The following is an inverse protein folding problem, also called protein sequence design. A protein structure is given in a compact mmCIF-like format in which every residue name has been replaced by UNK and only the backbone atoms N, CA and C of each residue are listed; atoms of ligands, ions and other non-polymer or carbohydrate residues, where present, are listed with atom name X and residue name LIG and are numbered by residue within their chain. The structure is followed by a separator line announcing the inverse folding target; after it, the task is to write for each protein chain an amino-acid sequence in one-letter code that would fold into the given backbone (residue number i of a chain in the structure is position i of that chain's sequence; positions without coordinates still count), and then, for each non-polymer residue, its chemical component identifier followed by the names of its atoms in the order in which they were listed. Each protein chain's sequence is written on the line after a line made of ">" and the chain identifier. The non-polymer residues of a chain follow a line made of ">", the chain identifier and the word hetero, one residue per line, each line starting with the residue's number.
data_IF_051824140923
#
_entry.id   IF_051824140923
#
_cell.length_a   1.000
_cell.length_b   1.000
_cell.length_c   1.000
_cell.angle_alpha   90.00
_cell.angle_beta   90.00
_cell.angle_gamma   90.00
#
_symmetry.space_group_name_H-M   'P 1'
#
loop_
_entity.id
_entity.type
_entity.pdbx_description
1 polymer ?
#
# COMPACT_ATOMS: atom_id res chain seq x y z
N UNK A 1 17.09 -28.81 11.99
CA UNK A 1 16.78 -27.40 12.31
C UNK A 1 16.28 -27.32 10.83
N UNK A 2 15.08 -27.07 10.88
CA UNK A 2 14.18 -26.88 9.62
C UNK A 2 14.57 -25.51 9.42
N UNK A 3 15.30 -24.34 8.12
CA UNK A 3 15.49 -23.58 7.77
C UNK A 3 14.83 -22.43 8.20
N UNK A 4 14.87 -21.78 9.04
CA UNK A 4 13.98 -20.62 9.13
C UNK A 4 13.55 -19.81 7.41
N UNK A 5 12.28 -19.27 6.88
CA UNK A 5 12.08 -18.49 6.07
C UNK A 5 11.95 -17.32 6.39
N UNK A 6 12.33 -16.10 5.74
CA UNK A 6 11.71 -14.56 5.93
C UNK A 6 10.51 -14.69 4.95
N UNK A 7 9.39 -14.26 5.62
CA UNK A 7 8.02 -14.01 5.00
C UNK A 7 8.38 -12.25 4.91
N UNK A 8 8.35 -11.94 3.68
CA UNK A 8 7.85 -10.14 3.06
C UNK A 8 6.75 -9.66 2.70
N UNK A 9 5.90 -8.95 3.39
CA UNK A 9 4.62 -8.41 2.83
C UNK A 9 4.69 -6.91 2.75
N UNK A 10 4.00 -6.38 2.12
CA UNK A 10 3.27 -4.82 2.88
C UNK A 10 1.99 -4.94 3.81
N UNK A 11 2.59 -3.77 4.70
CA UNK A 11 1.69 -3.21 5.68
C UNK A 11 2.02 -4.42 6.85
N UNK A 12 1.66 -3.68 8.21
CA UNK A 12 1.49 -4.35 9.69
C UNK A 12 0.69 -5.50 9.90
N UNK A 13 -0.76 -5.46 8.90
CA UNK A 13 -1.65 -5.68 9.34
C UNK A 13 -1.85 -7.29 8.58
N UNK A 14 -1.12 -6.86 7.05
CA UNK A 14 -0.99 -8.10 6.43
C UNK A 14 0.23 -9.35 7.00
N UNK A 15 1.29 -8.59 8.04
CA UNK A 15 2.68 -9.14 8.42
C UNK A 15 1.71 -9.98 9.91
N UNK A 16 0.63 -9.20 10.53
CA UNK A 16 -0.14 -9.94 11.54
C UNK A 16 -0.78 -11.14 11.00
N UNK A 17 -1.72 -10.93 10.17
CA UNK A 17 -2.58 -12.17 9.24
C UNK A 17 -1.53 -13.54 9.03
N UNK A 18 -0.30 -13.02 8.27
CA UNK A 18 0.54 -13.99 8.01
C UNK A 18 1.50 -14.52 9.16
N UNK A 19 1.81 -13.65 10.22
CA UNK A 19 2.36 -14.44 11.61
C UNK A 19 1.30 -15.37 12.35
N UNK A 20 -0.01 -14.90 12.63
CA UNK A 20 -1.03 -16.24 12.64
C UNK A 20 -0.95 -17.19 11.72
N UNK A 21 -1.44 -17.35 10.67
CA UNK A 21 -0.85 -17.89 9.75
C UNK A 21 -0.17 -19.06 9.56
N UNK A 22 1.11 -18.30 9.91
CA UNK A 22 2.67 -19.46 10.43
C UNK A 22 2.16 -20.05 11.63
N UNK A 23 1.81 -19.54 13.03
CA UNK A 23 2.01 -20.06 14.09
C UNK A 23 0.59 -20.90 13.78
N UNK A 24 -0.37 -20.96 13.05
CA UNK A 24 -1.25 -22.16 13.13
C UNK A 24 -0.81 -23.20 12.45
N UNK A 25 0.26 -23.14 11.43
CA UNK A 25 1.03 -24.05 10.97
C UNK A 25 2.20 -24.77 11.49
N UNK A 26 2.28 -24.02 13.02
CA UNK A 26 3.60 -24.63 13.35
C UNK A 26 4.76 -24.07 12.87
N UNK A 27 4.76 -22.94 12.45
CA UNK A 27 6.27 -22.82 11.62
C UNK A 27 6.68 -21.33 12.35
N UNK A 28 8.21 -21.93 12.46
CA UNK A 28 9.27 -20.48 13.21
C UNK A 28 9.56 -19.99 12.17
N UNK A 29 9.23 -19.54 10.96
CA UNK A 29 9.73 -18.45 10.05
C UNK A 29 9.39 -17.12 10.19
N UNK A 30 10.02 -16.42 10.02
CA UNK A 30 10.27 -14.91 10.54
C UNK A 30 9.27 -14.00 9.33
N UNK A 31 8.33 -13.35 10.32
CA UNK A 31 7.81 -11.99 8.94
C UNK A 31 8.53 -10.87 9.26
N UNK A 32 8.90 -10.35 8.20
CA UNK A 32 9.03 -9.09 8.09
C UNK A 32 8.08 -8.49 7.24
N UNK A 33 7.76 -7.05 7.41
CA UNK A 33 6.45 -5.99 7.11
C UNK A 33 7.35 -4.55 6.18
N UNK A 34 7.31 -4.51 5.05
CA UNK A 34 7.37 -3.09 4.99
C UNK A 34 6.34 -2.39 4.41
N UNK A 35 6.49 -1.39 5.52
CA UNK A 35 5.38 -0.60 5.95
C UNK A 35 5.05 0.59 5.27
N UNK A 36 5.89 1.04 4.18
CA UNK A 36 5.79 2.22 3.42
C UNK A 36 4.64 1.71 1.94
N UNK A 37 3.86 2.89 2.17
CA UNK A 37 3.24 2.76 0.77
C UNK A 37 3.64 3.46 -0.50
N UNK A 38 4.20 2.42 -1.11
CA UNK A 38 5.16 3.14 -1.95
C UNK A 38 4.48 3.50 -3.49
N UNK A 39 2.97 3.14 -3.62
CA UNK A 39 2.03 3.62 -4.63
C UNK A 39 1.79 4.93 -4.05
N UNK A 40 2.20 5.81 -3.44
CA UNK A 40 1.70 7.38 -2.83
C UNK A 40 3.16 7.82 -2.69
N UNK A 41 3.22 9.30 -3.28
CA UNK A 41 4.45 10.23 -3.09
C UNK A 41 5.42 10.14 -4.38
N UNK A 42 6.79 10.81 -3.92
CA UNK A 42 7.83 10.43 -4.68
C UNK A 42 8.58 9.25 -4.42
N UNK A 43 9.33 8.51 -5.05
CA UNK A 43 10.54 7.40 -4.91
C UNK A 43 11.75 7.86 -5.55
N UNK A 44 12.03 8.80 -6.25
CA UNK A 44 13.18 9.32 -6.40
C UNK A 44 14.15 9.31 -5.01
N UNK A 45 15.26 8.71 -4.75
CA UNK A 45 16.14 8.21 -4.19
C UNK A 45 15.48 7.75 -2.72
N UNK A 46 14.60 6.59 -3.07
CA UNK A 46 13.73 6.31 -1.75
C UNK A 46 15.09 4.93 -1.56
N UNK A 47 15.73 4.42 -2.06
CA UNK A 47 17.16 3.48 -1.75
C UNK A 47 18.24 3.91 -0.76
N UNK A 48 18.29 5.17 -1.41
CA UNK A 48 19.52 6.41 -1.20
C UNK A 48 19.33 7.25 0.26
N UNK A 49 18.27 7.95 0.15
CA UNK A 49 18.11 8.83 0.96
C UNK A 49 16.45 9.07 1.46
N UNK A 50 15.82 8.48 2.49
CA UNK A 50 15.23 8.64 3.23
C UNK A 50 14.44 9.80 3.79
N UNK A 51 15.09 10.51 3.54
CA UNK A 51 14.34 12.09 3.69
C UNK A 51 13.09 12.53 2.97
N UNK A 52 13.52 12.18 1.90
CA UNK A 52 12.22 12.74 0.96
C UNK A 52 11.32 11.99 1.18
N UNK A 53 10.97 10.65 0.98
CA UNK A 53 9.89 10.06 2.28
C UNK A 53 9.27 10.34 2.88
N UNK A 54 10.36 10.46 4.43
CA UNK A 54 9.94 11.09 5.36
C UNK A 54 8.83 12.21 5.76
N UNK A 55 9.97 13.23 4.88
CA UNK A 55 9.19 14.67 5.19
C UNK A 55 7.58 14.98 3.98
N UNK A 56 7.55 13.47 3.15
CA UNK A 56 6.16 13.41 2.28
C UNK A 56 5.47 13.00 3.10
N UNK A 57 5.16 11.67 4.01
CA UNK A 57 4.28 11.08 5.03
C UNK A 57 4.17 12.08 6.22
N UNK A 58 5.69 12.82 6.87
CA UNK A 58 5.53 13.88 7.75
C UNK A 58 3.95 14.68 7.42
N UNK A 59 4.37 15.32 6.11
CA UNK A 59 2.84 16.23 5.51
C UNK A 59 1.83 15.30 5.35
N UNK A 60 1.97 14.37 5.10
CA UNK A 60 0.40 13.87 4.52
C UNK A 60 -0.31 13.45 6.20
N UNK A 61 0.39 12.86 7.10
CA UNK A 61 0.21 12.13 8.03
C UNK A 61 -0.31 13.77 9.18
N UNK A 62 0.78 14.62 9.14
CA UNK A 62 1.11 16.16 10.29
C UNK A 62 0.90 15.39 11.34
N UNK A 63 1.32 14.32 11.67
CA UNK A 63 1.76 13.86 13.30
C UNK A 63 3.02 14.56 13.42
N UNK A 64 3.41 15.04 14.23
CA UNK A 64 4.81 15.64 14.55
C UNK A 64 5.37 15.28 15.55
N UNK A 65 4.73 14.20 16.26
CA UNK A 65 5.58 13.25 17.19
C UNK A 65 6.09 12.24 17.24
N UNK A 66 5.72 12.00 15.54
CA UNK A 66 6.04 10.30 14.92
C UNK A 66 7.44 11.05 14.00
N UNK A 67 8.46 10.03 14.27
CA UNK A 67 10.14 10.02 13.22
C UNK A 67 9.69 8.97 12.46
N UNK A 68 9.07 9.79 11.52
CA UNK A 68 9.04 9.03 10.11
C UNK A 68 10.59 8.77 9.63
N UNK A 69 11.88 9.49 9.76
CA UNK A 69 12.97 9.25 9.31
C UNK A 69 13.63 8.01 9.87
N UNK A 70 13.36 7.97 11.50
CA UNK A 70 14.08 6.87 11.80
C UNK A 70 13.41 5.72 11.88
N UNK A 71 11.83 5.63 11.10
CA UNK A 71 10.99 4.63 11.28
C UNK A 71 11.65 3.74 9.55
N UNK A 72 11.65 5.19 8.73
CA UNK A 72 11.91 4.41 7.37
C UNK A 72 13.22 4.47 7.06
N UNK A 73 14.28 3.85 7.86
CA UNK A 73 15.83 4.05 8.08
C UNK A 73 15.57 2.36 9.31
N UNK A 74 14.81 2.28 10.02
CA UNK A 74 15.14 1.35 10.48
C UNK A 74 14.28 -0.23 9.30
N UNK A 75 13.51 0.30 8.94
CA UNK A 75 13.09 -0.31 7.78
C UNK A 75 13.79 -0.94 6.63
N UNK A 76 14.73 0.34 6.22
CA UNK A 76 16.14 0.39 4.93
C UNK A 76 17.04 -1.25 5.80
N UNK A 77 17.28 -0.47 7.27
CA UNK A 77 17.88 -1.47 8.22
C UNK A 77 17.60 -3.20 7.40
N UNK A 78 15.92 -3.30 8.33
CA UNK A 78 15.82 -4.79 7.89
C UNK A 78 16.13 -5.29 6.89
N UNK A 79 15.65 -4.62 5.51
CA UNK A 79 15.64 -5.00 4.29
C UNK A 79 17.08 -5.75 4.06
N UNK A 80 18.26 -4.27 4.37
CA UNK A 80 19.37 -4.44 4.22
C UNK A 80 20.11 -5.86 5.06
N UNK A 81 19.74 -6.18 6.20
CA UNK A 81 20.00 -7.29 6.73
C UNK A 81 18.93 -8.66 6.25
N UNK A 82 18.49 -8.40 5.74
CA UNK A 82 17.61 -9.47 4.74
C UNK A 82 18.72 -9.99 2.98
N UNK A 83 19.08 -8.97 2.38
CA UNK A 83 19.76 -8.95 1.55
C UNK A 83 21.00 -9.70 1.71
N UNK A 84 21.73 -9.44 2.95
CA UNK A 84 23.27 -9.52 3.59
C UNK A 84 23.13 -11.15 3.77
N UNK A 85 22.11 -11.73 4.27
CA UNK A 85 21.89 -12.66 4.78
C UNK A 85 21.63 -14.20 3.26
N UNK A 86 21.62 -14.81 3.60
CA UNK A 86 21.57 -16.15 2.48
C UNK A 86 20.21 -17.06 3.07
N UNK A 87 19.02 -16.59 4.04
CA UNK A 87 17.85 -17.05 4.23
C UNK A 87 16.96 -17.28 2.85
N UNK A 88 16.20 -17.88 2.50
CA UNK A 88 15.10 -17.90 1.86
C UNK A 88 13.87 -16.81 1.76
N UNK A 89 13.43 -16.25 0.90
CA UNK A 89 12.70 -15.26 0.63
C UNK A 89 10.78 -15.39 0.24
N UNK A 90 10.71 -15.28 0.86
CA UNK A 90 9.46 -15.40 -0.03
C UNK A 90 8.68 -14.20 0.09
N UNK A 91 7.88 -13.89 -0.94
CA UNK A 91 7.09 -12.17 -1.13
C UNK A 91 5.86 -12.85 -1.47
N UNK A 92 4.73 -12.03 -0.88
CA UNK A 92 3.08 -12.29 0.09
C UNK A 92 3.12 -11.13 -0.78
N UNK A 93 2.26 -11.03 -2.00
CA UNK A 93 1.58 -10.16 -2.89
C UNK A 93 0.14 -10.47 -3.10
N UNK A 94 -0.58 -9.16 -2.99
CA UNK A 94 -1.93 -9.26 -3.85
C UNK A 94 -1.76 -8.62 -5.07
N UNK A 95 -2.71 -7.97 -5.58
CA UNK A 95 -2.79 -7.31 -7.20
C UNK A 95 -3.15 -5.12 -6.65
N UNK A 96 -2.80 -5.25 -5.22
CA UNK A 96 -2.51 -3.77 -5.55
C UNK A 96 -1.63 -3.03 -5.59
N UNK A 97 -1.28 -1.50 -6.01
CA UNK A 97 0.12 -0.81 -6.60
C UNK A 97 1.02 -1.28 -5.49
N UNK A 98 0.80 -0.99 -3.87
CA UNK A 98 1.43 -0.87 -3.04
C UNK A 98 2.25 -2.30 -2.99
N UNK A 99 1.43 -3.87 -3.17
CA UNK A 99 2.27 -5.04 -3.00
C UNK A 99 3.30 -5.12 -4.03
N UNK A 100 2.38 -4.53 -5.18
CA UNK A 100 2.98 -5.05 -6.60
C UNK A 100 4.41 -4.05 -6.49
N UNK A 101 4.45 -3.15 -5.95
CA UNK A 101 5.79 -2.03 -5.94
C UNK A 101 6.82 -2.61 -4.96
N UNK A 102 6.26 -3.31 -4.16
CA UNK A 102 7.46 -4.14 -2.54
C UNK A 102 7.66 -5.11 -3.22
N UNK A 103 6.80 -6.28 -4.07
CA UNK A 103 7.53 -7.25 -5.15
C UNK A 103 8.88 -6.61 -5.81
N UNK A 104 8.66 -5.70 -6.56
CA UNK A 104 9.54 -5.30 -7.44
C UNK A 104 10.75 -4.46 -6.48
N UNK A 105 10.56 -3.86 -5.40
CA UNK A 105 11.48 -3.23 -4.83
C UNK A 105 12.94 -4.83 -4.39
N UNK A 106 11.68 -5.77 -3.60
CA UNK A 106 12.83 -6.64 -2.89
C UNK A 106 13.15 -7.37 -3.95
N UNK A 107 12.78 -8.20 -5.08
CA UNK A 107 13.60 -8.21 -6.21
C UNK A 107 14.48 -7.42 -6.82
N UNK A 108 14.83 -5.89 -6.92
CA UNK A 108 16.02 -5.27 -6.89
C UNK A 108 16.62 -5.44 -6.31
N UNK A 109 16.57 -5.49 -4.80
CA UNK A 109 17.67 -5.98 -3.38
C UNK A 109 17.97 -7.00 -3.91
N UNK A 110 17.25 -7.82 -3.98
CA UNK A 110 17.80 -9.64 -3.89
C UNK A 110 18.71 -10.36 -5.26
N UNK A 111 18.39 -9.23 -6.33
CA UNK A 111 18.53 -10.20 -7.89
C UNK A 111 19.70 -10.99 -8.09
N UNK A 112 21.00 -10.33 -7.15
CA UNK A 112 22.06 -10.92 -7.07
C UNK A 112 22.20 -12.76 -6.74
N UNK A 113 21.30 -12.91 -6.00
CA UNK A 113 21.03 -14.30 -5.04
C UNK A 113 19.40 -14.88 -5.54
N UNK A 114 19.08 -14.50 -6.89
CA UNK A 114 17.68 -14.92 -7.18
C UNK A 114 17.18 -16.43 -6.50
N UNK A 115 18.02 -17.28 -6.39
CA UNK A 115 17.56 -18.65 -6.40
C UNK A 115 17.09 -18.89 -4.43
N UNK A 116 17.20 -17.54 -3.96
CA UNK A 116 16.49 -17.57 -3.12
C UNK A 116 15.27 -16.83 -2.97
N UNK A 117 14.85 -16.41 -4.15
CA UNK A 117 13.81 -15.61 -4.18
C UNK A 117 12.12 -16.18 -4.57
N UNK A 118 11.14 -16.34 -3.39
CA UNK A 118 10.28 -16.98 -3.86
C UNK A 118 9.05 -16.28 -3.54
N UNK A 119 7.60 -16.43 -3.71
CA UNK A 119 6.81 -15.71 -3.66
C UNK A 119 5.18 -16.16 -3.68
N UNK A 120 4.45 -16.53 -2.81
CA UNK A 120 3.26 -16.35 -3.01
C UNK A 120 2.30 -15.11 -3.59
N UNK A 121 1.63 -15.67 -4.81
CA UNK A 121 0.15 -14.71 -5.51
C UNK A 121 -0.85 -14.81 -4.82
N UNK A 122 -1.28 -13.90 -4.73
CA UNK A 122 -2.78 -13.94 -3.85
C UNK A 122 -3.90 -12.96 -5.27
N UNK A 123 -5.19 -13.43 -5.37
CA UNK A 123 -5.43 -13.10 -5.92
C UNK A 123 -7.31 -12.79 -5.59
N UNK A 124 -8.20 -11.97 -6.07
CA UNK A 124 -9.49 -12.10 -5.21
C UNK A 124 -10.55 -12.86 -5.61
N UNK A 125 -10.33 -13.82 -6.44
CA UNK A 125 -11.04 -15.18 -6.86
C UNK A 125 -11.27 -16.36 -5.50
N UNK A 126 -9.85 -15.49 -4.64
CA UNK A 126 -9.70 -16.57 -3.67
C UNK A 126 -10.74 -15.86 -2.00
N UNK A 127 -10.84 -14.51 -1.92
CA UNK A 127 -11.66 -14.00 -1.34
C UNK A 127 -12.99 -14.78 -1.41
N UNK A 128 -13.12 -15.35 -0.48
CA UNK A 128 -14.63 -16.21 -0.80
C UNK A 128 -15.34 -16.50 0.32
N UNK A 129 -16.77 -16.55 0.47
CA UNK A 129 -18.19 -16.44 0.69
C UNK A 129 -18.73 -14.55 1.78
N UNK A 130 -19.26 -14.72 2.71
CA UNK A 130 -20.38 -13.57 2.73
C UNK A 130 -19.40 -12.40 3.21
N UNK A 131 -18.82 -12.54 4.42
CA UNK A 131 -17.74 -11.77 5.10
C UNK A 131 -16.89 -11.07 4.11
N UNK A 132 -16.60 -11.76 2.33
CA UNK A 132 -15.45 -11.49 1.88
C UNK A 132 -16.37 -10.21 0.49
N UNK A 133 -17.53 -10.58 0.95
CA UNK A 133 -18.18 -9.75 -0.41
C UNK A 133 -18.16 -8.38 -0.39
N UNK A 134 -17.58 -7.42 0.69
CA UNK A 134 -17.28 -5.92 0.91
C UNK A 134 -16.23 -5.51 0.72
N UNK A 135 -15.46 -6.64 0.57
CA UNK A 135 -13.83 -6.85 -0.41
C UNK A 135 -13.35 -6.59 -1.71
N UNK A 136 -14.76 -7.07 -2.37
CA UNK A 136 -14.39 -7.45 -3.82
C UNK A 136 -14.86 -6.31 -4.38
N UNK A 137 -13.91 -5.97 -5.76
CA UNK A 137 -13.79 -4.43 -6.30
C UNK A 137 -13.63 -4.46 -7.77
N UNK A 138 -14.17 -3.81 -8.10
CA UNK A 138 -14.27 -3.74 -9.74
C UNK A 138 -13.00 -3.91 -10.39
N UNK A 139 -12.01 -3.20 -9.79
CA UNK A 139 -10.37 -2.83 -9.83
C UNK A 139 -9.75 -3.88 -9.58
N UNK A 140 -10.37 -5.12 -8.95
CA UNK A 140 -9.71 -6.44 -8.73
C UNK A 140 -8.45 -6.46 -7.85
N UNK A 141 -8.37 -4.79 -6.89
CA UNK A 141 -7.26 -4.79 -6.12
C UNK A 141 -7.31 -5.42 -4.72
N UNK A 142 -6.15 -5.98 -4.90
CA UNK A 142 -5.84 -7.42 -3.20
C UNK A 142 -4.89 -6.69 -2.55
N UNK A 143 -4.63 -6.60 -1.24
CA UNK A 143 -3.53 -6.46 -0.04
C UNK A 143 -3.92 -7.42 0.48
N UNK A 144 -2.23 -8.70 0.82
CA UNK A 144 -2.36 -9.72 1.45
C UNK A 144 -2.94 -9.43 3.20
N UNK A 145 -3.36 -8.00 3.54
CA UNK A 145 -3.68 -7.97 4.93
C UNK A 145 -5.45 -8.01 4.68
N UNK A 146 -5.92 -8.67 3.47
CA UNK A 146 -7.14 -8.20 3.21
C UNK A 146 -7.51 -10.14 3.61
N UNK A 147 -6.68 -10.77 3.53
CA UNK A 147 -6.60 -12.38 3.64
C UNK A 147 -6.81 -12.95 4.86
N UNK A 148 -7.95 -13.46 5.82
CA UNK A 148 -8.08 -14.26 6.61
C UNK A 148 -6.61 -15.36 6.86
N UNK A 149 -6.36 -15.31 7.74
CA UNK A 149 -4.86 -16.02 8.64
C UNK A 149 -5.10 -17.93 7.76
N UNK A 150 -6.42 -17.87 8.00
CA UNK A 150 -6.61 -19.33 7.38
C UNK A 150 -6.65 -19.36 5.99
N UNK A 151 -6.81 -18.79 5.15
CA UNK A 151 -6.62 -18.77 3.85
C UNK A 151 -5.33 -18.53 3.37
N UNK A 152 -4.47 -17.94 4.14
CA UNK A 152 -2.99 -17.11 4.00
C UNK A 152 -2.60 -18.84 4.17
N UNK A 153 -2.47 -19.44 5.63
CA UNK A 153 -2.05 -20.59 5.79
C UNK A 153 -2.56 -21.83 5.02
N UNK A 154 -3.23 -21.83 4.37
CA UNK A 154 -3.67 -22.95 2.87
C UNK A 154 -2.90 -22.56 1.38
N UNK A 155 -2.20 -21.68 1.39
CA UNK A 155 -1.52 -20.48 0.46
C UNK A 155 0.06 -21.17 1.14
N UNK A 156 0.11 -21.78 1.98
CA UNK A 156 1.86 -22.08 2.54
C UNK A 156 2.18 -22.99 1.31
N UNK A 157 1.52 -24.14 1.19
CA UNK A 157 2.58 -24.52 0.33
C UNK A 157 2.62 -24.60 -1.35
N UNK A 158 1.70 -23.09 -1.80
CA UNK A 158 1.91 -22.80 -2.84
C UNK A 158 3.30 -21.30 -3.10
N UNK A 159 4.04 -21.75 -1.99
CA UNK A 159 5.42 -20.82 -2.19
C UNK A 159 5.98 -21.43 -3.43
N UNK A 160 6.27 -20.77 -4.54
CA UNK A 160 6.77 -20.96 -5.83
C UNK A 160 8.06 -20.23 -6.16
N UNK A 161 9.08 -21.23 -6.77
CA UNK A 161 9.98 -19.61 -6.85
C UNK A 161 10.13 -18.86 -7.73
N UNK A 162 10.86 -17.66 -8.08
CA UNK A 162 10.51 -16.59 -8.68
C UNK A 162 11.73 -16.88 -10.27
N UNK A 163 11.45 -16.87 -11.34
CA UNK A 163 12.39 -16.79 -12.49
C UNK A 163 13.46 -15.82 -12.39
N UNK A 164 14.30 -16.58 -13.38
CA UNK A 164 15.11 -15.74 -12.88
C UNK A 164 14.97 -14.25 -14.40
N UNK A 165 14.59 -14.77 -15.28
CA UNK A 165 13.96 -13.59 -16.06
C UNK A 165 12.98 -13.02 -15.16
N UNK A 166 12.08 -13.11 -14.66
CA UNK A 166 10.88 -12.23 -14.12
C UNK A 166 11.93 -11.06 -12.79
N UNK A 167 12.79 -12.19 -12.16
CA UNK A 167 13.66 -10.94 -11.03
C UNK A 167 13.95 -10.18 -12.23
N UNK A 168 15.05 -10.33 -13.32
CA UNK A 168 15.39 -9.10 -13.88
C UNK A 168 14.71 -8.44 -14.47
N UNK A 169 13.25 -8.39 -14.81
CA UNK A 169 12.29 -7.61 -15.48
C UNK A 169 12.03 -6.77 -14.27
N UNK A 170 11.14 -7.65 -12.99
CA UNK A 170 10.88 -7.06 -11.76
C UNK A 170 12.09 -6.18 -11.09
N UNK A 171 13.37 -6.15 -11.30
CA UNK A 171 14.35 -5.45 -11.03
C UNK A 171 14.52 -4.38 -11.69
N UNK A 172 14.54 -4.43 -13.19
CA UNK A 172 14.27 -3.42 -14.20
C UNK A 172 13.25 -2.05 -14.10
N UNK A 173 11.91 -2.64 -14.51
CA UNK A 173 10.80 -2.00 -14.07
C UNK A 173 10.90 -1.60 -12.44
N UNK A 174 11.43 -1.78 -11.41
CA UNK A 174 11.65 -0.97 -10.02
C UNK A 174 12.55 0.35 -10.26
N UNK A 175 13.57 0.17 -11.22
CA UNK A 175 14.61 1.26 -11.56
C UNK A 175 13.73 2.31 -12.38
N UNK A 176 12.98 1.85 -13.11
CA UNK A 176 12.42 2.64 -13.88
C UNK A 176 11.58 3.41 -13.11
N UNK A 177 10.24 3.09 -12.13
CA UNK A 177 9.45 3.57 -11.16
C UNK A 177 9.85 4.34 -10.01
N UNK A 178 11.29 4.44 -9.76
CA UNK A 178 12.09 5.37 -9.07
C UNK A 178 12.58 6.55 -9.99
N UNK A 179 12.57 6.74 -11.33
CA UNK A 179 12.99 7.62 -12.00
C UNK A 179 11.62 8.73 -12.45
N UNK A 180 10.41 7.80 -12.50
CA UNK A 180 9.46 8.42 -12.50
C UNK A 180 8.53 9.20 -11.56
N UNK A 181 8.68 11.00 -11.71
CA UNK A 181 8.04 12.06 -10.95
C UNK A 181 6.45 11.44 -10.54
N UNK A 182 6.27 11.32 -9.93
CA UNK A 182 4.24 10.84 -9.83
C UNK A 182 3.97 10.95 -8.53
N UNK A 183 2.55 11.79 -8.51
CA UNK A 183 1.66 11.80 -6.63
C UNK A 183 0.92 9.73 -6.52
N UNK A 184 0.90 9.30 -7.98
CA UNK A 184 0.38 8.29 -7.41
C UNK A 184 0.72 7.27 -8.53
N UNK A 185 0.92 5.98 -8.12
CA UNK A 185 1.29 4.77 -9.28
C UNK A 185 -0.17 4.02 -8.97
N UNK A 186 -0.52 3.43 -10.02
CA UNK A 186 -1.31 2.31 -9.89
C UNK A 186 -1.32 1.67 -10.84
N UNK A 187 -1.86 0.29 -10.43
CA UNK A 187 -1.92 -0.77 -11.10
C UNK A 187 -2.97 -2.02 -11.58
N UNK A 188 -2.56 -1.81 -13.05
CA UNK A 188 -3.79 -2.07 -14.19
C UNK A 188 -3.02 -2.97 -14.79
N UNK A 189 -4.16 -4.40 -15.48
CA UNK A 189 -3.56 -5.46 -16.45
C UNK A 189 -1.90 -5.40 -16.43
N UNK A 190 -1.26 -5.83 -15.27
CA UNK A 190 0.05 -6.10 -14.71
C UNK A 190 0.75 -4.75 -15.33
N UNK A 191 0.45 -3.59 -15.12
CA UNK A 191 1.23 -2.59 -15.74
C UNK A 191 1.09 -1.10 -14.94
N UNK A 192 1.95 -0.36 -14.56
CA UNK A 192 1.90 0.64 -13.99
C UNK A 192 1.56 1.97 -14.62
N UNK A 193 0.69 2.77 -14.34
CA UNK A 193 -0.06 4.12 -14.43
C UNK A 193 0.55 4.89 -13.56
N UNK A 194 0.55 6.41 -13.96
CA UNK A 194 0.66 7.38 -12.80
C UNK A 194 -1.06 8.32 -12.34
N UNK A 195 -0.87 8.67 -11.59
CA UNK A 195 -2.08 9.45 -11.46
C UNK A 195 -1.65 10.83 -10.76
N UNK A 196 -2.33 11.34 -10.41
CA UNK A 196 -2.42 12.84 -9.79
C UNK A 196 -2.98 13.04 -8.35
N UNK A 197 -2.85 13.53 -7.23
CA UNK A 197 -3.32 13.90 -6.25
C UNK A 197 -5.35 14.61 -6.53
N UNK A 198 -4.97 15.40 -7.80
CA UNK A 198 -6.40 15.96 -8.01
C UNK A 198 -7.04 15.28 -8.56
N UNK A 199 -6.56 13.92 -9.06
CA UNK A 199 -7.79 12.73 -9.43
C UNK A 199 -8.54 12.29 -8.30
N UNK A 200 -8.22 12.29 -6.73
CA UNK A 200 -8.87 11.99 -5.60
C UNK A 200 -9.83 12.96 -5.15
N UNK A 201 -9.06 14.16 -5.27
CA UNK A 201 -9.55 15.40 -5.14
C UNK A 201 -11.69 15.90 -5.90
N UNK A 202 -10.86 15.45 -7.14
CA UNK A 202 -12.09 14.95 -8.05
C UNK A 202 -13.55 14.49 -7.65
N UNK A 203 -12.60 13.10 -7.08
CA UNK A 203 -13.57 12.27 -6.34
C UNK A 203 -14.41 12.77 -5.12
N UNK A 204 -13.24 13.14 -4.41
CA UNK A 204 -13.82 13.49 -3.00
C UNK A 204 -15.18 14.53 -3.51
N UNK A 205 -15.43 15.77 -4.47
CA UNK A 205 -16.29 16.65 -4.72
C UNK A 205 -17.18 15.81 -5.76
N UNK A 206 -16.84 15.11 -6.16
CA UNK A 206 -18.00 14.12 -7.03
C UNK A 206 -19.12 13.39 -6.07
N UNK A 207 -18.40 13.17 -5.60
CA UNK A 207 -19.30 12.61 -3.89
C UNK A 207 -19.69 13.39 -2.46
N UNK A 208 -19.72 14.91 -2.82
CA UNK A 208 -19.96 15.78 -1.72
C UNK A 208 -21.48 16.13 -2.38
N UNK A 209 -22.55 16.37 -1.53
CA UNK A 209 -24.16 16.47 -1.09
C UNK A 209 -24.38 18.03 -0.45
N UNK A 210 -25.06 18.72 -1.43
CA UNK A 210 -25.27 20.03 -0.90
C UNK A 210 -25.20 20.03 0.84
N UNK A 211 -24.32 21.06 1.59
CA UNK A 211 -24.42 21.13 2.99
C UNK A 211 -23.68 20.15 3.59
N UNK A 212 -23.55 20.51 5.14
CA UNK A 212 -23.11 19.61 5.87
C UNK A 212 -23.15 18.06 5.60
N UNK A 213 -21.96 17.30 5.85
CA UNK A 213 -22.11 15.62 5.62
C UNK A 213 -21.37 15.14 6.13
N UNK A 214 -21.21 14.12 6.78
CA UNK A 214 -20.03 13.05 7.34
C UNK A 214 -19.11 12.86 6.09
N UNK A 215 -17.93 13.28 6.27
CA UNK A 215 -16.32 12.97 5.68
C UNK A 215 -16.07 11.79 5.52
N UNK A 216 -16.83 10.76 6.84
CA UNK A 216 -16.23 9.25 6.71
C UNK A 216 -16.82 8.59 5.60
N UNK A 217 -18.21 9.00 5.50
CA UNK A 217 -18.89 8.32 4.45
C UNK A 217 -18.62 8.59 2.56
N UNK A 218 -18.11 10.21 2.72
CA UNK A 218 -17.65 10.85 1.41
C UNK A 218 -16.07 9.65 1.27
N UNK A 219 -15.28 9.86 2.38
CA UNK A 219 -13.87 8.87 2.34
C UNK A 219 -13.90 7.15 1.83
N UNK A 220 -15.49 6.45 2.51
CA UNK A 220 -15.58 5.22 2.14
C UNK A 220 -16.00 5.08 0.50
N UNK A 221 -16.58 6.11 -0.01
CA UNK A 221 -16.69 6.01 -1.38
C UNK A 221 -15.70 6.26 -2.30
N UNK A 222 -15.04 7.15 -2.04
CA UNK A 222 -13.69 7.62 -2.63
C UNK A 222 -12.38 6.22 -2.43
N UNK A 223 -12.32 5.79 -0.76
CA UNK A 223 -11.57 4.41 -0.75
C UNK A 223 -12.41 2.81 -1.49
N UNK A 224 -13.63 3.19 -1.77
CA UNK A 224 -14.05 2.37 -2.65
C UNK A 224 -14.00 2.32 -4.49
N UNK A 225 -13.95 3.19 -4.61
CA UNK A 225 -13.65 3.61 -6.03
C UNK A 225 -12.32 3.08 -6.66
N UNK A 226 -12.89 2.57 -7.92
CA UNK A 226 -11.81 1.59 -8.68
C UNK A 226 -10.73 3.16 -9.35
N UNK A 227 -9.55 2.89 -8.51
CA UNK A 227 -8.64 3.77 -8.19
C UNK A 227 -7.22 3.77 -8.80
N UNK A 228 -7.06 2.32 -9.38
CA UNK A 228 -6.22 1.09 -9.27
C UNK A 228 -5.10 1.33 -8.44
N UNK A 229 -5.34 1.76 -7.80
CA UNK A 229 -4.64 1.36 -6.11
C UNK A 229 -5.26 1.76 -5.04
N UNK A 230 -4.96 0.95 -3.59
CA UNK A 230 -5.96 1.00 -2.47
C UNK A 230 -5.83 2.07 -1.58
N UNK A 231 -6.67 3.07 -1.74
CA UNK A 231 -6.53 4.40 -1.56
C UNK A 231 -6.62 4.20 0.56
N UNK A 232 -5.55 4.62 1.00
CA UNK A 232 -6.09 4.71 2.80
C UNK A 232 -7.21 5.76 2.92
N UNK A 233 -7.14 5.74 3.92
CA UNK A 233 -8.24 6.93 5.16
C UNK A 233 -7.18 7.77 5.22
N UNK A 234 -5.72 7.66 5.54
CA UNK A 234 -4.66 8.70 6.05
C UNK A 234 -4.46 9.62 4.94
N UNK A 235 -4.61 9.02 3.59
CA UNK A 235 -4.82 9.71 2.45
C UNK A 235 -5.67 10.69 1.99
N UNK A 236 -7.18 10.14 1.94
CA UNK A 236 -8.73 10.85 2.07
C UNK A 236 -8.03 11.64 2.98
N UNK A 237 -8.12 11.67 3.95
CA UNK A 237 -8.06 12.90 5.22
C UNK A 237 -7.17 13.86 4.77
N UNK A 238 -5.84 13.23 4.45
CA UNK A 238 -5.02 14.69 4.11
C UNK A 238 -5.74 15.56 2.67
N UNK A 239 -5.57 14.28 2.22
CA UNK A 239 -6.90 15.59 0.35
C UNK A 239 -7.88 16.60 1.19
N UNK A 240 -8.82 15.78 2.23
CA UNK A 240 -9.98 16.88 2.53
C UNK A 240 -9.04 18.00 3.22
N UNK A 241 -7.79 18.23 4.04
CA UNK A 241 -7.31 18.95 4.88
C UNK A 241 -6.63 19.71 3.72
N UNK A 242 -6.21 19.57 2.32
CA UNK A 242 -5.70 20.27 1.64
C UNK A 242 -6.79 20.72 0.57
N UNK A 243 -7.60 20.23 0.45
CA UNK A 243 -9.00 21.07 -0.54
C UNK A 243 -9.43 22.29 1.07
N UNK A 244 -9.55 21.89 1.86
CA UNK A 244 -9.91 23.04 3.11
C UNK A 244 -9.25 24.18 2.99
N UNK A 245 -7.80 23.91 3.17
CA UNK A 245 -6.60 25.31 3.03
C UNK A 245 -6.68 26.06 1.94
N UNK A 246 -7.13 25.38 0.26
CA UNK A 246 -7.39 25.78 -0.84
C UNK A 246 -8.55 26.71 -1.05
N UNK A 247 -9.21 26.54 0.20
CA UNK A 247 -10.51 27.64 0.22
C UNK A 247 -11.56 26.20 -0.57
N UNK A 248 -11.45 24.90 -0.93
CA UNK A 248 -12.48 24.81 -1.63
C UNK A 248 -13.95 23.60 -0.72
N UNK A 249 -13.26 23.85 0.15
CA UNK A 249 -14.12 22.89 1.00
C UNK A 249 -13.83 23.44 2.56
N UNK A 250 -14.72 23.22 2.99
CA UNK A 250 -15.16 23.50 4.98
C UNK A 250 -14.91 22.04 5.39
N UNK A 251 -14.03 22.08 6.05
CA UNK A 251 -14.19 21.28 7.80
C UNK A 251 -14.90 21.51 8.87
N UNK A 252 -15.75 20.81 9.64
CA UNK A 252 -15.68 20.72 11.02
C UNK A 252 -15.71 19.45 12.12
N UNK A 253 -15.70 19.61 12.96
CA UNK A 253 -15.56 18.37 14.08
C UNK A 253 -14.04 18.40 14.13
N UNK A 254 -14.22 16.87 15.01
CA UNK A 254 -12.48 16.94 15.28
C UNK A 254 -11.97 15.76 14.31
N UNK A 255 -10.62 16.42 13.60
CA UNK A 255 -10.11 16.10 12.10
C UNK A 255 -9.58 14.75 12.38
N UNK A 256 -9.35 14.58 13.78
CA UNK A 256 -8.87 12.91 14.24
C UNK A 256 -10.06 11.91 14.47
N UNK A 257 -11.14 12.46 14.34
CA UNK A 257 -12.15 11.35 14.35
C UNK A 257 -13.34 11.27 13.17
N UNK A 258 -13.02 10.50 12.17
CA UNK A 258 -14.11 10.16 10.83
C UNK A 258 -15.30 10.08 11.60
N UNK A 259 -16.00 10.12 12.51
CA UNK A 259 -17.15 10.01 13.21
C UNK A 259 -17.82 11.09 13.99
N UNK A 260 -17.14 12.28 13.91
CA UNK A 260 -17.42 13.59 13.67
C UNK A 260 -16.83 14.29 13.19
N UNK A 261 -16.05 14.11 12.17
CA UNK A 261 -16.00 14.85 10.99
C UNK A 261 -16.78 14.89 9.57
N UNK A 262 -17.25 16.44 9.39
CA UNK A 262 -18.13 16.26 8.66
C UNK A 262 -17.69 17.46 7.29
N UNK A 263 -17.59 17.94 6.11
CA UNK A 263 -17.79 18.23 5.11
C UNK A 263 -18.44 19.39 4.61
N UNK A 264 -18.23 20.09 3.71
CA UNK A 264 -19.67 21.14 3.16
C UNK A 264 -18.21 21.88 1.80
N UNK A 265 -18.81 21.62 0.55
CA UNK A 265 -18.10 21.51 -0.65
C UNK A 265 -18.38 23.48 -0.83
N UNK A 266 -17.39 24.09 -1.07
CA UNK A 266 -18.06 25.67 -1.30
C UNK A 266 -18.43 25.69 -2.98
N UNK A 267 -19.37 26.57 -2.88
CA UNK A 267 -20.38 26.63 -4.22
C UNK A 267 -19.30 27.22 -5.57
N UNK A 268 -17.85 27.66 -4.90
CA UNK A 268 -17.34 28.34 -6.21
C UNK A 268 -16.60 27.51 -7.05
N UNK A 269 -16.74 26.58 -6.47
CA UNK A 269 -16.27 24.91 -7.41
C UNK A 269 -17.25 24.23 -8.40
N UNK A 270 -18.10 24.70 -8.29
CA UNK A 270 -19.70 23.85 -8.80
C UNK A 270 -20.14 24.55 -10.00
N UNK A 271 -18.85 24.38 -11.27
CA UNK A 271 -19.33 25.11 -12.41
C UNK A 271 -20.28 23.98 -13.30
N UNK A 272 -20.72 24.53 -13.45
CA UNK A 272 -22.06 23.13 -14.60
C UNK A 272 -21.69 23.49 -15.98
N UNK A 273 -20.77 22.25 -16.60
CA UNK A 273 -21.00 22.22 -17.86
C UNK A 273 -22.47 22.27 -18.37
#
# INVERSE_FOLDING_TARGET
>A
MTMSTIHITNGDVAADSLRKALDQARRTDIVLALRDDLAVGPLQGIDDTPQVRADFWGGVIGDTARDFLAELEQQANELKAVVDGTTHVVVWHGQSAADQLTLRRVCFHLREMPQRLNEVRLSIDELTGDASAPLHRADRATSVGMFAPDLLQKRLPGVAPISVLRIGRLALEWQELKLIDAELRRWHDNTFTTGTFAELDALIVEHAVEGWQSAGRVAACVMAADNGLLVSDSLVLWRLRELAAAGQLQLRGDADDWRSLEMHVTRTTLSPV
#
